data_IF_728011486170
#
_entry.id   IF_728011486170
#
_cell.length_a   1.000
_cell.length_b   1.000
_cell.length_c   1.000
_cell.angle_alpha   90.00
_cell.angle_beta   90.00
_cell.angle_gamma   90.00
#
_symmetry.space_group_name_H-M   'P 1'
#
loop_
_entity.id
_entity.type
_entity.pdbx_description
1 polymer ?
#
# COMPACT_ATOMS: atom_id res chain seq x y z
N UNK A 1 -14.53 -11.47 -8.72
CA UNK A 1 -13.30 -12.13 -8.97
C UNK A 1 -11.87 -12.74 -8.06
N UNK A 2 -12.03 -11.63 -7.67
CA UNK A 2 -11.29 -12.39 -6.29
C UNK A 2 -11.57 -12.96 -4.86
N UNK A 3 -12.80 -13.01 -5.09
CA UNK A 3 -13.90 -14.05 -4.32
C UNK A 3 -13.34 -15.49 -4.65
N UNK A 4 -13.53 -15.61 -5.78
CA UNK A 4 -13.34 -17.06 -7.00
C UNK A 4 -11.96 -17.34 -6.75
N UNK A 5 -10.78 -16.12 -6.42
CA UNK A 5 -9.33 -16.73 -6.83
C UNK A 5 -8.93 -17.67 -5.59
N UNK A 6 -8.16 -18.70 -5.94
CA UNK A 6 -7.68 -19.53 -4.71
C UNK A 6 -6.43 -18.42 -3.79
N UNK A 7 -6.20 -17.87 -4.22
CA UNK A 7 -5.31 -16.52 -3.33
C UNK A 7 -6.50 -16.02 -1.90
N UNK A 8 -5.45 -16.21 -0.98
CA UNK A 8 -6.05 -15.55 0.09
C UNK A 8 -6.10 -13.66 0.31
N UNK A 9 -4.55 -13.44 -0.02
CA UNK A 9 -3.95 -12.33 -0.09
C UNK A 9 -4.25 -12.00 -1.46
N UNK A 10 -4.59 -10.44 -1.40
CA UNK A 10 -3.63 -9.57 -2.90
C UNK A 10 -3.16 -8.11 -2.75
N UNK A 11 -2.18 -8.04 -3.04
CA UNK A 11 -1.41 -6.40 -3.36
C UNK A 11 -1.95 -6.25 -4.70
N UNK A 12 -2.89 -4.67 -3.93
CA UNK A 12 -3.07 -4.02 -5.34
C UNK A 12 -2.20 -2.62 -5.23
N UNK A 13 -1.05 -2.49 -6.38
CA UNK A 13 -0.13 -0.71 -6.77
C UNK A 13 -0.83 0.06 -7.03
N UNK A 14 -0.92 1.43 -6.58
CA UNK A 14 -1.68 2.23 -7.50
C UNK A 14 -0.93 3.45 -7.17
N UNK A 15 -1.31 4.90 -7.84
CA UNK A 15 -0.81 5.91 -8.50
C UNK A 15 -1.64 6.87 -8.27
N UNK A 16 -1.36 8.21 -8.80
CA UNK A 16 -2.31 9.32 -9.25
C UNK A 16 -2.72 10.47 -8.66
N UNK A 17 -2.39 9.65 -7.04
CA UNK A 17 -2.97 10.71 -5.88
C UNK A 17 -1.96 11.73 -5.23
N UNK A 18 -0.81 11.88 -5.75
CA UNK A 18 0.36 12.63 -5.59
C UNK A 18 0.32 12.60 -4.18
N UNK A 19 0.33 11.18 -3.37
CA UNK A 19 0.61 10.70 -2.20
C UNK A 19 1.05 9.36 -2.04
N UNK A 20 1.46 9.04 -0.82
CA UNK A 20 1.32 7.53 -0.42
C UNK A 20 0.36 7.55 0.60
N UNK A 21 0.14 6.06 0.40
CA UNK A 21 -1.19 5.66 1.18
C UNK A 21 -1.07 4.13 1.67
N UNK A 22 -1.70 3.49 2.30
CA UNK A 22 -2.15 1.89 2.53
C UNK A 22 -3.39 1.88 2.93
N UNK A 23 -4.32 1.02 2.60
CA UNK A 23 -5.61 0.57 2.17
C UNK A 23 -5.85 -0.94 2.37
N UNK A 24 -6.84 -1.14 2.91
CA UNK A 24 -6.78 -2.84 3.55
C UNK A 24 -8.71 -2.84 3.34
N UNK A 25 -8.75 -3.82 2.78
CA UNK A 25 -10.65 -4.60 2.86
C UNK A 25 -10.73 -5.70 3.18
N UNK A 26 -11.63 -6.42 3.58
CA UNK A 26 -12.12 -7.48 3.78
C UNK A 26 -13.06 -7.86 2.82
N UNK A 27 -12.89 -8.96 1.85
CA UNK A 27 -14.21 -9.10 1.15
C UNK A 27 -14.98 -10.00 1.90
N UNK A 28 -16.45 -10.39 1.03
CA UNK A 28 -17.85 -11.12 2.01
C UNK A 28 -16.79 -13.07 2.47
N UNK A 29 -15.96 -13.23 1.17
CA UNK A 29 -15.29 -14.12 1.64
C UNK A 29 -14.32 -14.58 2.40
N UNK A 30 -14.09 -13.73 3.17
CA UNK A 30 -12.66 -13.03 4.33
C UNK A 30 -11.62 -12.90 3.72
N UNK A 31 -11.54 -12.60 2.49
CA UNK A 31 -10.17 -12.01 1.51
C UNK A 31 -9.79 -11.24 1.96
N UNK A 32 -8.43 -10.55 1.73
CA UNK A 32 -7.44 -9.80 2.29
C UNK A 32 -7.53 -8.76 0.80
N UNK A 33 -7.82 -7.57 0.59
CA UNK A 33 -7.00 -6.77 -0.03
C UNK A 33 -6.66 -5.98 0.21
N UNK A 34 -5.04 -5.59 0.35
CA UNK A 34 -4.52 -4.39 0.65
C UNK A 34 -4.29 -3.49 -0.71
N UNK A 35 -3.92 -2.33 -0.35
CA UNK A 35 -3.34 -1.54 -1.76
C UNK A 35 -2.30 -0.55 -0.83
N UNK A 36 -1.26 -0.03 -2.03
CA UNK A 36 -0.10 0.52 -1.67
C UNK A 36 -0.19 1.92 -2.66
N UNK A 37 -0.46 3.09 -2.55
CA UNK A 37 -0.26 4.18 -3.62
C UNK A 37 0.93 4.27 -3.34
N UNK A 38 1.69 4.63 -3.95
CA UNK A 38 3.06 5.52 -4.21
C UNK A 38 3.16 6.21 -5.57
N UNK A 39 2.69 7.68 -5.15
CA UNK A 39 2.99 8.93 -6.34
C UNK A 39 3.39 9.87 -6.32
N UNK A 40 4.31 9.92 -5.37
CA UNK A 40 4.88 11.55 -5.17
C UNK A 40 5.77 11.84 -5.69
N UNK A 41 6.63 10.88 -6.40
CA UNK A 41 7.84 10.84 -7.03
C UNK A 41 8.66 12.19 -7.11
N UNK A 42 8.14 13.14 -7.88
CA UNK A 42 8.35 13.92 -8.70
C UNK A 42 7.30 15.35 -8.90
N UNK A 43 5.86 14.64 -8.22
CA UNK A 43 5.01 15.98 -7.96
C UNK A 43 4.18 15.53 -6.55
N UNK A 44 4.56 16.15 -5.50
CA UNK A 44 4.10 15.64 -4.11
C UNK A 44 3.24 16.99 -4.42
N UNK A 45 2.02 16.82 -3.39
CA UNK A 45 0.78 17.86 -3.68
C UNK A 45 0.21 17.60 -2.26
N UNK A 46 0.77 18.62 -1.18
CA UNK A 46 0.35 18.52 0.03
C UNK A 46 -0.94 19.99 0.06
N UNK A 47 -1.64 18.66 0.27
CA UNK A 47 -3.49 19.33 0.25
C UNK A 47 -3.42 18.46 2.02
N UNK A 48 -4.88 19.29 2.37
CA UNK A 48 -5.53 18.35 3.43
C UNK A 48 -5.97 16.73 3.18
N UNK A 49 -5.63 15.93 4.12
CA UNK A 49 -5.75 14.37 4.37
C UNK A 49 -7.82 14.28 3.58
N UNK A 50 -7.72 13.87 2.75
CA UNK A 50 -9.02 12.61 1.91
C UNK A 50 -9.66 12.23 3.24
N UNK A 51 -10.75 12.21 2.50
CA UNK A 51 -11.33 11.08 3.65
C UNK A 51 -11.05 9.38 2.53
N UNK A 52 -10.71 8.87 3.59
CA UNK A 52 -10.39 7.06 2.91
C UNK A 52 -10.79 6.21 4.20
N UNK A 53 -12.11 5.54 3.76
CA UNK A 53 -12.94 5.08 4.43
C UNK A 53 -11.97 3.40 4.72
N UNK A 54 -11.24 3.09 4.01
CA UNK A 54 -10.38 1.35 3.84
C UNK A 54 -9.33 1.90 4.39
N UNK A 55 -8.50 3.70 4.47
CA UNK A 55 -7.43 3.75 4.69
C UNK A 55 -6.68 3.70 5.89
N UNK A 56 -5.85 2.63 5.67
CA UNK A 56 -5.00 2.17 7.09
C UNK A 56 -3.85 3.53 7.49
N UNK A 57 -4.18 4.13 8.60
CA UNK A 57 -3.57 5.29 9.01
C UNK A 57 -3.57 6.59 8.16
N UNK A 58 -2.28 7.19 8.33
CA UNK A 58 -2.12 8.29 7.69
C UNK A 58 -1.76 8.47 6.51
N UNK A 59 -1.84 9.27 5.61
CA UNK A 59 -0.84 9.33 4.53
C UNK A 59 0.10 10.10 4.10
N UNK A 60 1.18 10.03 3.08
CA UNK A 60 2.22 10.49 3.59
C UNK A 60 2.29 11.45 1.89
N UNK A 61 2.62 13.01 1.86
CA UNK A 61 2.05 13.75 1.24
C UNK A 61 3.18 14.06 -0.07
N UNK A 62 4.64 13.82 1.08
CA UNK A 62 5.51 14.62 0.46
C UNK A 62 6.15 13.67 -0.85
N UNK A 63 7.22 13.45 -0.91
CA UNK A 63 8.18 12.76 -2.11
C UNK A 63 8.54 11.68 -1.87
N UNK A 64 7.66 10.66 -2.68
CA UNK A 64 8.03 8.88 -2.05
C UNK A 64 7.98 8.14 -2.89
N UNK A 65 8.47 7.22 -3.33
CA UNK A 65 8.31 5.49 -4.29
C UNK A 65 7.92 4.61 -3.21
N UNK A 66 7.43 3.71 -4.02
CA UNK A 66 6.87 2.22 -3.37
C UNK A 66 8.05 1.53 -3.20
N UNK A 67 8.61 0.14 -2.26
CA UNK A 67 9.44 -0.96 -2.37
C UNK A 67 8.36 -2.08 -1.84
N UNK A 68 8.87 -3.01 -2.64
CA UNK A 68 8.41 -4.55 -2.38
C UNK A 68 9.59 -5.26 -2.31
N UNK A 69 9.80 -6.21 -1.01
CA UNK A 69 10.60 -7.37 -0.87
C UNK A 69 9.86 -8.67 -0.56
N UNK A 70 10.15 -9.33 -1.19
CA UNK A 70 9.38 -11.01 -1.38
C UNK A 70 10.67 -11.49 -0.89
N UNK A 71 9.98 -12.11 -0.08
CA UNK A 71 10.70 -13.44 1.26
C UNK A 71 10.09 -14.50 0.78
N UNK A 72 10.84 -15.70 -0.34
CA UNK A 72 10.22 -16.79 -0.61
C UNK A 72 10.65 -17.70 0.70
N UNK A 73 11.21 -17.88 1.62
CA UNK A 73 10.67 -18.65 3.05
C UNK A 73 9.95 -18.38 3.66
N UNK A 74 9.61 -17.57 3.97
CA UNK A 74 8.18 -17.09 4.81
C UNK A 74 7.41 -17.41 3.96
N UNK A 75 7.35 -16.37 2.73
CA UNK A 75 6.30 -16.21 1.71
C UNK A 75 5.56 -15.25 2.47
N UNK A 76 6.25 -14.25 2.84
CA UNK A 76 6.28 -12.87 3.27
C UNK A 76 6.06 -12.04 1.95
N UNK A 77 5.72 -10.68 2.17
CA UNK A 77 5.69 -9.59 1.23
C UNK A 77 5.93 -8.28 1.99
N UNK A 78 7.33 -7.89 2.29
CA UNK A 78 6.88 -6.43 3.04
C UNK A 78 6.67 -5.56 1.82
N UNK A 79 5.84 -4.76 1.95
CA UNK A 79 5.56 -3.29 0.92
C UNK A 79 5.63 -2.16 1.75
N UNK A 80 6.59 -1.26 0.87
CA UNK A 80 6.60 0.13 1.48
C UNK A 80 6.66 1.21 1.16
N UNK A 81 6.59 2.22 1.55
CA UNK A 81 6.71 3.34 0.84
C UNK A 81 7.47 4.07 1.42
N UNK A 82 8.98 5.04 0.62
CA UNK A 82 10.28 5.52 0.96
C UNK A 82 10.03 6.76 0.94
N UNK A 83 10.56 7.93 1.54
CA UNK A 83 10.83 9.31 1.50
C UNK A 83 11.93 9.11 0.65
N UNK A 84 12.24 10.23 0.33
CA UNK A 84 13.27 10.49 -0.83
C UNK A 84 15.02 10.27 0.08
N UNK A 85 14.83 10.27 1.11
CA UNK A 85 16.32 9.66 2.38
C UNK A 85 16.30 8.16 2.04
N UNK A 86 15.15 7.67 1.84
CA UNK A 86 15.17 5.80 2.00
C UNK A 86 14.33 5.68 3.10
N UNK A 87 13.75 6.44 3.93
CA UNK A 87 13.09 5.96 5.41
C UNK A 87 12.06 5.53 4.70
N UNK A 88 11.76 4.45 5.59
CA UNK A 88 10.32 3.82 5.50
C UNK A 88 9.30 4.44 6.44
N UNK A 89 8.21 5.10 5.78
CA UNK A 89 6.99 6.23 6.29
C UNK A 89 5.84 5.37 6.55
N UNK A 90 5.39 4.41 5.52
CA UNK A 90 4.56 3.56 5.93
C UNK A 90 4.87 2.20 5.16
N UNK A 91 4.05 1.22 5.64
CA UNK A 91 4.28 0.07 5.21
C UNK A 91 3.06 -0.84 5.56
N UNK A 92 3.36 -2.53 5.03
CA UNK A 92 1.99 -3.37 5.44
C UNK A 92 3.41 -4.58 4.98
N UNK A 93 3.07 -5.73 6.01
CA UNK A 93 3.62 -7.13 5.36
C UNK A 93 2.35 -7.55 5.26
N UNK A 94 2.71 -8.63 4.20
CA UNK A 94 1.77 -9.96 3.48
C UNK A 94 1.84 -10.81 3.63
N UNK A 95 1.61 -12.17 4.65
CA UNK A 95 1.60 -12.97 4.78
C UNK A 95 0.34 -14.08 4.31
N UNK A 96 1.29 -15.18 4.12
CA UNK A 96 0.29 -15.84 3.56
C UNK A 96 0.73 -17.55 4.00
#
# INVERSE_FOLDING_TARGET
>A
MIDKASLNETLVISGDRHRGGIYKVKTDSGKVISEVTSSSLNASFPNEEEYGPLRVGKTFIEENYGVIIVDSNDNDMFVGIKNINGEIVRNVTISN
#
